data_IF_346786871394
#
_entry.id   IF_346786871394
#
_cell.length_a   1.000
_cell.length_b   1.000
_cell.length_c   1.000
_cell.angle_alpha   90.00
_cell.angle_beta   90.00
_cell.angle_gamma   90.00
#
_symmetry.space_group_name_H-M   'P 1'
#
loop_
_entity.id
_entity.type
_entity.pdbx_description
1 polymer ?
#
# COMPACT_ATOMS: atom_id res chain seq x y z
N UNK A 1 26.70 4.23 -17.35
CA UNK A 1 26.09 4.80 -16.95
C UNK A 1 25.18 4.10 -16.58
N UNK A 2 24.53 4.33 -15.15
CA UNK A 2 23.25 3.33 -14.90
C UNK A 2 21.51 4.21 -15.15
N UNK A 3 20.83 2.79 -15.55
CA UNK A 3 19.56 3.91 -15.62
C UNK A 3 19.04 4.23 -14.31
N UNK A 4 18.00 5.25 -14.25
CA UNK A 4 17.65 5.93 -12.98
C UNK A 4 15.93 5.24 -12.85
N UNK A 5 15.43 4.23 -13.79
CA UNK A 5 14.56 4.12 -13.64
C UNK A 5 14.48 2.13 -13.31
N UNK A 6 15.32 1.54 -13.59
CA UNK A 6 15.40 -0.15 -13.30
C UNK A 6 16.74 -0.51 -12.67
N UNK A 7 18.07 1.10 -12.68
CA UNK A 7 18.93 0.33 -11.95
C UNK A 7 20.52 -0.13 -12.62
N UNK A 8 19.90 -0.92 -13.95
CA UNK A 8 20.34 -1.61 -14.69
C UNK A 8 21.78 -0.59 -15.30
N UNK A 9 22.80 -1.54 -15.95
CA UNK A 9 24.26 -0.77 -16.22
C UNK A 9 23.66 -0.71 -17.47
N UNK A 10 24.06 0.22 -18.39
CA UNK A 10 24.31 0.74 -19.26
C UNK A 10 25.01 1.38 -20.50
N UNK A 11 25.28 0.94 -21.52
CA UNK A 11 26.55 1.38 -21.81
C UNK A 11 26.53 3.14 -22.21
N UNK A 12 27.36 2.95 -22.10
CA UNK A 12 27.63 5.02 -22.42
C UNK A 12 27.42 5.53 -23.95
N UNK A 13 25.96 6.33 -23.73
CA UNK A 13 26.25 6.61 -25.40
C UNK A 13 24.64 5.89 -25.88
N UNK A 14 24.30 4.83 -25.20
CA UNK A 14 22.90 4.58 -25.65
C UNK A 14 21.76 5.87 -25.33
N UNK A 15 21.02 5.47 -26.14
CA UNK A 15 19.57 6.43 -25.72
C UNK A 15 18.86 5.98 -24.79
N UNK A 16 18.74 4.94 -25.09
CA UNK A 16 18.02 4.22 -24.40
C UNK A 16 17.84 2.92 -23.36
N UNK A 17 17.80 2.33 -21.96
CA UNK A 17 17.59 1.33 -21.40
C UNK A 17 17.58 0.02 -22.11
N UNK A 18 18.01 -0.85 -22.26
CA UNK A 18 18.10 -1.93 -23.30
C UNK A 18 17.58 -2.91 -22.51
N UNK A 19 17.24 -2.75 -21.16
CA UNK A 19 16.23 -3.51 -20.12
C UNK A 19 15.33 -3.13 -19.70
N UNK A 20 14.73 -1.68 -20.05
CA UNK A 20 13.08 -1.36 -19.45
C UNK A 20 12.94 -0.51 -20.77
N UNK A 21 13.66 -0.26 -21.76
CA UNK A 21 13.25 0.89 -22.34
C UNK A 21 13.42 2.79 -22.46
N UNK A 22 13.82 2.81 -20.91
CA UNK A 22 13.69 4.19 -20.32
C UNK A 22 14.58 4.94 -21.48
N UNK A 23 14.16 5.93 -21.82
CA UNK A 23 15.50 6.98 -22.53
C UNK A 23 16.46 7.77 -21.23
N UNK A 24 17.72 7.13 -22.06
CA UNK A 24 18.69 8.14 -21.40
C UNK A 24 19.64 9.25 -21.54
N UNK A 25 18.72 10.41 -21.92
CA UNK A 25 18.90 11.35 -22.45
C UNK A 25 20.01 12.18 -21.29
N UNK A 26 21.01 12.96 -21.64
CA UNK A 26 22.05 12.92 -20.76
C UNK A 26 21.57 15.01 -21.18
N UNK A 27 20.23 15.12 -19.85
CA UNK A 27 20.09 16.76 -19.98
C UNK A 27 20.92 17.00 -18.36
N UNK A 28 21.84 17.37 -18.93
CA UNK A 28 22.63 18.55 -18.01
C UNK A 28 22.52 20.02 -18.40
N UNK A 29 21.40 20.53 -18.00
CA UNK A 29 21.22 21.83 -17.54
C UNK A 29 20.03 22.17 -16.63
N UNK A 30 20.19 22.92 -15.76
CA UNK A 30 19.86 23.82 -14.94
C UNK A 30 18.46 23.74 -14.09
N UNK A 31 18.70 23.55 -13.02
CA UNK A 31 17.99 24.27 -11.96
C UNK A 31 17.16 25.51 -12.31
N UNK A 32 15.67 25.60 -12.32
CA UNK A 32 14.73 26.09 -12.36
C UNK A 32 13.39 25.55 -11.80
N UNK A 33 13.18 26.19 -10.81
CA UNK A 33 11.44 26.05 -9.73
C UNK A 33 10.73 26.88 -10.61
N UNK A 34 9.57 26.10 -10.58
CA UNK A 34 8.12 26.40 -11.19
C UNK A 34 7.19 26.85 -9.30
N UNK A 35 7.24 28.05 -9.23
CA UNK A 35 6.09 28.65 -8.10
C UNK A 35 4.76 27.76 -8.87
N UNK A 36 4.20 26.86 -7.98
CA UNK A 36 2.59 27.09 -8.24
C UNK A 36 1.59 27.80 -7.82
N UNK A 37 1.11 28.73 -8.58
CA UNK A 37 0.02 29.36 -8.24
C UNK A 37 -1.24 29.45 -9.47
N UNK A 38 -2.40 28.75 -9.33
CA UNK A 38 -3.48 29.00 -9.78
C UNK A 38 -3.80 30.44 -10.95
N UNK A 39 -4.50 29.62 -11.76
CA UNK A 39 -5.82 30.07 -12.18
C UNK A 39 -6.72 29.71 -13.70
N UNK A 40 -8.01 29.04 -13.44
CA UNK A 40 -8.74 29.03 -14.67
C UNK A 40 -9.03 30.24 -15.44
N UNK A 41 -8.96 30.08 -16.68
CA UNK A 41 -9.69 31.04 -17.68
C UNK A 41 -9.71 30.40 -19.25
N UNK A 42 -10.70 30.20 -19.88
CA UNK A 42 -11.34 30.17 -20.83
C UNK A 42 -10.77 31.42 -21.68
N UNK A 43 -10.38 31.05 -22.79
CA UNK A 43 -10.65 31.99 -23.85
C UNK A 43 -10.43 31.64 -25.06
N UNK A 44 -11.10 31.72 -26.62
CA UNK A 44 -11.31 31.68 -27.58
C UNK A 44 -9.71 32.85 -28.28
N UNK A 45 -8.80 32.06 -29.62
CA UNK A 45 -8.42 32.59 -30.60
C UNK A 45 -8.86 33.92 -31.19
N UNK A 46 -8.46 34.72 -31.55
CA UNK A 46 -8.38 35.25 -32.76
C UNK A 46 -6.63 35.53 -33.30
N UNK A 47 -6.34 35.27 -34.67
CA UNK A 47 -5.42 35.22 -35.67
C UNK A 47 -4.90 36.78 -35.87
N UNK A 48 -3.96 37.07 -35.67
CA UNK A 48 -3.28 38.56 -36.14
C UNK A 48 -2.04 37.91 -36.59
N UNK A 49 -1.88 37.88 -37.97
CA UNK A 49 -0.63 37.84 -38.82
C UNK A 49 0.29 39.32 -38.50
N UNK A 50 1.63 39.18 -38.07
CA UNK A 50 2.42 40.31 -38.24
C UNK A 50 3.24 39.82 -38.90
N UNK A 51 4.34 40.75 -40.24
CA UNK A 51 4.55 41.17 -40.89
C UNK A 51 6.31 41.05 -40.25
N UNK A 52 7.41 40.29 -40.98
CA UNK A 52 8.85 40.58 -40.19
C UNK A 52 9.16 41.88 -41.39
N UNK A 53 9.98 42.46 -40.24
CA UNK A 53 10.99 43.45 -41.25
C UNK A 53 12.61 42.43 -41.61
N UNK A 54 12.87 42.92 -42.66
CA UNK A 54 14.09 42.45 -43.55
C UNK A 54 15.18 42.96 -42.76
N UNK A 55 16.09 41.88 -42.62
CA UNK A 55 17.44 42.39 -41.89
C UNK A 55 18.72 41.24 -43.45
N UNK A 56 19.11 41.89 -44.18
CA UNK A 56 20.05 41.29 -45.19
C UNK A 56 21.24 40.29 -44.34
N UNK A 57 21.14 39.56 -45.30
CA UNK A 57 22.30 38.89 -46.17
C UNK A 57 23.52 38.51 -45.53
N UNK A 58 24.12 37.07 -44.97
CA UNK A 58 25.12 36.88 -45.66
C UNK A 58 25.15 35.21 -45.76
N UNK A 59 26.23 34.87 -46.90
CA UNK A 59 26.18 33.70 -47.43
C UNK A 59 27.12 32.86 -46.75
N UNK A 60 26.63 31.64 -46.21
CA UNK A 60 27.58 30.19 -46.00
C UNK A 60 27.15 29.69 -46.90
N UNK A 61 27.67 28.63 -47.11
CA UNK A 61 27.39 27.43 -48.20
C UNK A 61 27.26 26.45 -47.91
N UNK A 62 26.76 25.81 -48.36
CA UNK A 62 26.05 24.06 -48.73
C UNK A 62 25.89 23.10 -46.94
N UNK A 63 25.20 23.23 -46.53
CA UNK A 63 24.42 22.62 -45.10
C UNK A 63 23.21 21.56 -46.34
N UNK A 64 23.60 19.91 -46.29
CA UNK A 64 23.38 18.67 -46.65
C UNK A 64 21.83 18.97 -46.51
N UNK A 65 20.90 18.89 -46.92
CA UNK A 65 19.19 19.29 -46.57
C UNK A 65 18.94 17.94 -46.33
N UNK A 66 19.46 17.34 -44.72
CA UNK A 66 18.32 15.80 -44.41
C UNK A 66 17.37 16.22 -44.24
N UNK A 67 16.73 15.13 -45.28
CA UNK A 67 15.46 14.97 -45.45
C UNK A 67 14.71 14.50 -44.26
N UNK A 68 13.57 15.64 -44.03
CA UNK A 68 12.91 15.76 -42.61
C UNK A 68 11.90 14.30 -42.70
N UNK A 69 12.40 13.39 -42.02
CA UNK A 69 11.61 11.95 -41.71
C UNK A 69 10.58 12.44 -41.38
N UNK A 70 9.02 12.77 -41.54
CA UNK A 70 8.03 12.83 -41.05
C UNK A 70 7.53 11.81 -40.63
N UNK A 71 8.38 10.81 -39.44
CA UNK A 71 7.54 9.42 -39.03
C UNK A 71 6.66 10.02 -38.25
N UNK A 72 5.75 9.53 -38.34
CA UNK A 72 4.02 9.44 -37.48
C UNK A 72 4.57 9.08 -36.61
N UNK A 73 4.54 9.48 -35.41
CA UNK A 73 4.66 9.15 -34.19
C UNK A 73 3.78 7.79 -33.66
N UNK A 74 4.53 6.93 -33.78
CA UNK A 74 3.59 5.25 -33.58
C UNK A 74 3.13 5.46 -32.09
N UNK A 75 1.94 5.99 -32.07
CA UNK A 75 1.35 5.76 -30.85
C UNK A 75 1.65 4.15 -30.25
N UNK A 76 2.71 4.08 -28.89
CA UNK A 76 2.76 2.69 -28.83
C UNK A 76 1.57 2.57 -27.88
N UNK A 77 1.09 1.09 -27.76
CA UNK A 77 -0.56 1.00 -27.13
C UNK A 77 0.14 0.70 -25.81
N UNK A 78 -0.70 1.99 -25.04
CA UNK A 78 -0.87 2.03 -24.15
C UNK A 78 -1.24 1.05 -23.57
N UNK A 79 -0.20 -0.24 -22.90
CA UNK A 79 -1.26 -1.29 -21.98
C UNK A 79 -1.99 -0.71 -20.93
N UNK A 80 -3.02 -0.70 -21.15
CA UNK A 80 -4.00 -0.33 -19.32
C UNK A 80 -3.41 -0.35 -18.53
N UNK A 81 -2.85 0.51 -17.76
CA UNK A 81 -2.45 0.75 -16.63
C UNK A 81 -3.16 -0.23 -15.48
N UNK A 82 -2.63 -1.10 -14.88
CA UNK A 82 -3.28 -2.25 -13.73
C UNK A 82 -4.03 -1.50 -12.73
N UNK A 83 -3.99 -0.57 -12.54
CA UNK A 83 -4.37 0.91 -11.22
C UNK A 83 -4.90 1.57 -11.84
N UNK A 84 -5.46 1.75 -13.24
CA UNK A 84 -6.33 2.77 -13.78
C UNK A 84 -5.80 4.54 -12.91
N UNK A 85 -4.47 4.33 -13.21
CA UNK A 85 -3.62 6.00 -12.83
C UNK A 85 -3.30 6.22 -11.20
N UNK A 86 -4.15 5.25 -10.48
CA UNK A 86 -4.31 5.48 -8.71
C UNK A 86 -2.97 4.73 -8.39
N UNK A 87 -2.51 6.04 -7.38
CA UNK A 87 -1.72 5.62 -6.35
C UNK A 87 -1.85 4.57 -5.25
N UNK A 88 -1.23 3.31 -5.65
CA UNK A 88 -1.52 2.36 -4.59
C UNK A 88 -0.32 2.16 -3.63
N UNK A 89 0.21 2.87 -3.09
CA UNK A 89 1.33 2.87 -2.24
C UNK A 89 0.66 1.52 -0.67
N UNK A 90 -0.65 2.60 -0.30
CA UNK A 90 -0.92 1.82 1.05
C UNK A 90 -1.27 0.25 0.34
N UNK A 91 -1.99 0.24 -0.73
CA UNK A 91 -2.41 -0.71 -1.04
C UNK A 91 -1.22 -2.07 -0.93
N UNK A 92 0.04 -1.40 -1.23
CA UNK A 92 1.12 -2.67 -1.72
C UNK A 92 1.71 -2.64 -0.31
N UNK A 93 1.57 -1.97 0.43
CA UNK A 93 2.14 -2.06 1.96
C UNK A 93 1.29 -3.10 2.58
N UNK A 94 0.09 -2.79 2.39
CA UNK A 94 -0.80 -4.03 3.00
C UNK A 94 -0.77 -5.45 2.50
N UNK A 95 -0.44 -5.28 1.20
CA UNK A 95 -0.17 -6.84 0.74
C UNK A 95 1.06 -7.55 0.76
N UNK A 96 2.40 -6.60 1.05
CA UNK A 96 3.49 -7.05 0.82
C UNK A 96 3.79 -7.01 2.74
N UNK A 97 3.55 -6.63 3.05
CA UNK A 97 4.27 -6.10 4.10
C UNK A 97 3.03 -6.86 5.96
N UNK A 98 2.08 -5.63 5.98
CA UNK A 98 0.63 -5.56 6.57
C UNK A 98 0.09 -6.93 7.48
N UNK A 99 -0.48 -7.34 6.14
CA UNK A 99 -0.92 -8.58 6.26
C UNK A 99 -0.21 -9.87 6.68
N UNK A 100 1.06 -10.12 6.44
CA UNK A 100 2.07 -11.44 6.73
C UNK A 100 2.41 -10.93 8.00
N UNK A 101 3.22 -9.38 8.04
CA UNK A 101 3.41 -9.41 10.00
C UNK A 101 2.22 -10.00 10.75
N UNK A 102 1.11 -9.19 10.23
CA UNK A 102 -0.22 -9.47 11.32
C UNK A 102 -0.45 -11.01 11.78
N UNK A 103 -0.51 -11.26 10.77
CA UNK A 103 -0.57 -13.33 10.39
C UNK A 103 0.51 -13.89 11.34
N UNK A 104 1.41 -13.36 11.28
CA UNK A 104 2.66 -13.80 11.77
C UNK A 104 2.51 -13.79 13.63
N UNK A 105 2.65 -12.14 13.60
CA UNK A 105 2.34 -11.68 15.34
C UNK A 105 1.04 -12.44 15.75
N UNK A 106 0.15 -12.86 15.11
CA UNK A 106 -1.30 -13.88 15.53
C UNK A 106 -1.11 -14.78 15.93
N UNK A 107 0.21 -15.72 14.79
CA UNK A 107 0.53 -16.76 15.51
C UNK A 107 1.32 -16.79 16.65
N UNK A 108 2.09 -15.91 16.79
CA UNK A 108 3.15 -15.67 18.06
C UNK A 108 2.09 -15.80 19.53
N UNK A 109 1.50 -14.50 18.98
CA UNK A 109 0.87 -14.52 20.38
C UNK A 109 -0.05 -15.57 20.71
N UNK A 110 -0.85 -16.36 19.42
CA UNK A 110 -1.35 -17.51 19.84
C UNK A 110 -1.30 -18.84 20.33
N UNK A 111 0.54 -18.51 20.18
CA UNK A 111 1.70 -20.03 20.70
C UNK A 111 1.63 -19.30 22.31
N UNK A 112 1.63 -17.96 22.52
CA UNK A 112 2.22 -17.52 24.09
C UNK A 112 1.01 -17.84 25.15
N UNK A 113 -0.22 -17.73 24.69
CA UNK A 113 -1.28 -17.91 24.96
C UNK A 113 -1.75 -19.59 25.69
N UNK A 114 -1.75 -20.26 24.08
CA UNK A 114 -1.74 -21.14 24.83
C UNK A 114 -0.50 -21.98 25.20
N UNK A 115 0.38 -21.60 25.56
CA UNK A 115 1.36 -22.15 26.30
C UNK A 115 1.18 -21.10 28.08
N UNK A 116 0.76 -20.45 28.12
CA UNK A 116 1.00 -19.65 29.28
C UNK A 116 1.89 -18.69 29.70
N UNK A 117 2.92 -18.98 28.41
CA UNK A 117 4.05 -17.88 28.42
C UNK A 117 4.08 -16.37 28.61
N UNK A 118 2.39 -16.44 28.10
CA UNK A 118 2.13 -14.44 28.38
C UNK A 118 1.95 -14.36 29.30
N UNK A 119 1.66 -14.73 30.99
CA UNK A 119 2.00 -14.65 31.99
C UNK A 119 3.40 -14.95 32.79
N UNK A 120 4.27 -15.41 31.80
CA UNK A 120 5.72 -15.73 32.46
C UNK A 120 5.92 -14.22 32.83
N UNK A 121 6.98 -14.42 33.94
CA UNK A 121 7.57 -12.61 34.38
C UNK A 121 8.40 -13.18 35.69
N UNK A 122 9.84 -12.99 35.73
CA UNK A 122 10.52 -13.15 37.19
C UNK A 122 10.33 -13.99 38.29
N UNK A 123 8.96 -13.31 38.48
CA UNK A 123 8.50 -13.32 39.97
C UNK A 123 7.10 -15.02 39.60
N UNK A 124 6.72 -14.83 38.60
CA UNK A 124 5.33 -15.58 38.06
C UNK A 124 5.49 -16.84 37.22
N UNK A 125 4.96 -18.22 37.43
CA UNK A 125 5.25 -19.09 36.30
C UNK A 125 3.77 -19.16 36.30
N UNK A 126 3.12 -19.40 35.01
CA UNK A 126 2.41 -19.69 34.14
C UNK A 126 1.13 -20.90 34.93
N UNK A 127 1.62 -21.57 35.63
CA UNK A 127 1.02 -22.84 36.56
C UNK A 127 -0.05 -22.37 37.79
N UNK A 128 1.10 -20.94 38.31
CA UNK A 128 0.78 -20.81 39.50
C UNK A 128 -0.87 -19.94 39.15
N UNK A 129 -0.61 -18.97 37.94
CA UNK A 129 -1.72 -18.79 37.48
C UNK A 129 -2.65 -19.10 37.07
N UNK A 130 -2.52 -20.49 36.29
CA UNK A 130 -3.76 -21.60 36.41
C UNK A 130 -4.31 -22.18 37.34
N UNK A 131 -3.23 -22.46 38.26
CA UNK A 131 -3.76 -22.87 39.72
C UNK A 131 -4.78 -21.65 40.61
N UNK A 132 -4.56 -21.06 40.08
CA UNK A 132 -5.32 -19.86 40.92
C UNK A 132 -7.10 -19.60 40.69
N UNK A 133 -6.91 -19.70 39.02
CA UNK A 133 -7.72 -19.44 37.51
C UNK A 133 -8.02 -20.59 37.20
N UNK A 134 -8.51 -21.66 37.60
CA UNK A 134 -8.98 -23.27 36.60
C UNK A 134 -8.86 -22.85 35.35
N UNK A 135 -10.19 -21.74 34.98
CA UNK A 135 -10.48 -21.69 34.07
C UNK A 135 -10.05 -20.89 33.01
N UNK A 136 -8.79 -20.39 33.32
CA UNK A 136 -8.29 -19.20 32.51
C UNK A 136 -7.25 -20.23 31.85
N UNK A 137 -6.96 -21.32 31.93
CA UNK A 137 -6.54 -22.67 30.63
C UNK A 137 -6.89 -22.47 29.73
N UNK A 138 -8.26 -22.79 29.81
CA UNK A 138 -9.57 -23.19 28.71
C UNK A 138 -9.69 -21.83 27.67
N UNK A 139 -9.92 -20.91 28.59
CA UNK A 139 -10.67 -19.53 27.75
C UNK A 139 -8.54 -19.08 26.99
N UNK A 140 -7.34 -18.93 27.10
CA UNK A 140 -6.27 -18.72 26.62
C UNK A 140 -6.33 -19.91 25.26
N UNK A 141 -6.55 -20.86 25.46
CA UNK A 141 -6.70 -22.02 24.57
C UNK A 141 -7.54 -21.49 23.30
N UNK A 142 -8.52 -21.52 23.55
CA UNK A 142 -10.06 -20.66 22.98
C UNK A 142 -9.56 -19.72 22.36
N UNK A 143 -9.01 -18.63 22.91
CA UNK A 143 -8.42 -17.49 22.01
C UNK A 143 -7.34 -17.66 21.44
N UNK A 144 -6.45 -18.27 21.85
CA UNK A 144 -5.44 -19.02 20.56
C UNK A 144 -6.01 -19.26 19.31
N UNK A 145 -6.80 -20.31 19.13
CA UNK A 145 -7.04 -20.68 18.17
C UNK A 145 -8.19 -19.58 17.54
N UNK A 146 -8.82 -18.51 17.77
CA UNK A 146 -9.40 -17.49 17.28
C UNK A 146 -8.14 -16.78 16.47
N UNK A 147 -7.23 -16.55 17.06
CA UNK A 147 -6.08 -16.27 16.64
C UNK A 147 -5.27 -16.60 15.35
N UNK A 148 -5.21 -18.26 15.86
CA UNK A 148 -5.06 -18.76 14.62
C UNK A 148 -5.85 -18.85 13.00
N UNK A 149 -6.85 -19.00 13.48
CA UNK A 149 -8.34 -18.51 12.71
C UNK A 149 -7.93 -17.32 11.79
N UNK A 150 -7.61 -16.44 12.34
CA UNK A 150 -7.70 -14.73 12.11
C UNK A 150 -6.36 -14.62 11.21
N UNK A 151 -5.60 -15.30 11.76
CA UNK A 151 -3.76 -15.26 11.27
C UNK A 151 -4.04 -16.13 9.38
N UNK A 152 -4.54 -16.87 9.38
CA UNK A 152 -5.61 -17.55 8.19
C UNK A 152 -5.95 -16.89 7.02
N UNK A 153 -7.52 -16.34 8.30
CA UNK A 153 -8.44 -15.15 7.26
C UNK A 153 -7.40 -13.59 6.83
N UNK A 154 -6.48 -13.53 7.38
CA UNK A 154 -5.13 -11.87 6.85
C UNK A 154 -4.53 -12.79 5.64
N UNK A 155 -4.34 -13.90 5.35
CA UNK A 155 -3.59 -14.84 4.62
C UNK A 155 -4.16 -14.81 3.29
N UNK A 156 -5.59 -15.13 3.25
CA UNK A 156 -6.77 -15.25 2.23
C UNK A 156 -7.38 -13.41 1.93
N UNK A 157 -7.22 -12.95 2.98
CA UNK A 157 -7.62 -11.50 2.58
C UNK A 157 -6.55 -10.99 1.97
N UNK A 158 -5.14 -11.35 1.82
CA UNK A 158 -3.96 -10.90 1.15
C UNK A 158 -4.20 -10.98 -0.57
N UNK A 159 -4.70 -12.78 -0.37
CA UNK A 159 -4.77 -13.33 -1.74
C UNK A 159 -6.09 -12.26 -2.78
N UNK A 160 -6.74 -12.40 -1.92
CA UNK A 160 -8.15 -11.78 -2.47
C UNK A 160 -7.52 -10.50 -3.30
N UNK A 161 -6.93 -9.69 -2.06
CA UNK A 161 -6.73 -8.52 -2.28
C UNK A 161 -5.38 -8.41 -3.56
N UNK A 162 -4.86 -9.01 -3.83
CA UNK A 162 -3.74 -9.00 -4.49
C UNK A 162 -3.64 -9.40 -6.11
N UNK A 163 -5.08 -10.56 -5.91
CA UNK A 163 -6.06 -10.75 -7.35
C UNK A 163 -6.82 -9.48 -7.63
N UNK A 164 -6.85 -8.61 -7.17
CA UNK A 164 -7.94 -7.43 -7.56
C UNK A 164 -9.45 -8.07 -7.62
N UNK A 165 -9.59 -9.09 -6.66
CA UNK A 165 -11.20 -9.42 -6.32
C UNK A 165 -11.57 -8.24 -5.76
N UNK A 166 -13.09 -8.47 -5.93
CA UNK A 166 -14.23 -7.42 -5.77
C UNK A 166 -14.36 -7.31 -4.28
N UNK A 167 -14.10 -8.67 -3.76
CA UNK A 167 -14.44 -9.02 -1.99
C UNK A 167 -13.30 -8.63 -1.48
N UNK A 168 -12.20 -8.19 -1.89
CA UNK A 168 -10.84 -8.09 -1.40
C UNK A 168 -11.21 -7.14 -0.49
N UNK A 169 -11.49 -5.97 -0.27
CA UNK A 169 -11.29 -4.70 0.62
C UNK A 169 -12.57 -5.02 1.35
N UNK A 170 -13.68 -5.75 1.30
CA UNK A 170 -14.72 -6.21 1.99
C UNK A 170 -14.14 -6.72 3.20
N UNK A 171 -13.73 -7.62 2.25
CA UNK A 171 -12.55 -9.06 3.67
C UNK A 171 -11.43 -7.91 4.34
N UNK A 172 -11.10 -6.47 4.33
CA UNK A 172 -9.89 -6.02 5.15
C UNK A 172 -10.90 -5.59 6.40
N UNK A 173 -12.21 -4.84 5.73
CA UNK A 173 -12.83 -4.26 6.82
C UNK A 173 -13.47 -5.19 7.80
N UNK A 174 -13.89 -6.41 7.23
CA UNK A 174 -14.44 -7.68 7.96
C UNK A 174 -13.41 -8.12 9.20
N UNK A 175 -11.98 -8.27 8.51
CA UNK A 175 -10.96 -8.59 9.35
C UNK A 175 -10.98 -7.49 10.94
N UNK A 176 -11.01 -6.27 10.59
CA UNK A 176 -10.88 -5.16 11.42
C UNK A 176 -11.87 -5.84 12.76
N UNK A 177 -13.48 -5.94 12.27
CA UNK A 177 -14.47 -6.16 12.89
C UNK A 177 -14.14 -7.49 14.03
N UNK A 178 -13.55 -8.52 13.05
CA UNK A 178 -13.53 -9.85 13.50
C UNK A 178 -12.46 -9.61 14.69
N UNK A 179 -11.46 -9.19 14.53
CA UNK A 179 -10.34 -8.68 15.20
C UNK A 179 -10.66 -8.48 17.14
N UNK A 180 -11.64 -6.94 16.68
CA UNK A 180 -13.01 -6.08 17.44
C UNK A 180 -13.57 -7.19 18.27
N UNK A 181 -14.65 -7.93 18.02
CA UNK A 181 -14.85 -9.78 18.32
C UNK A 181 -14.07 -10.29 19.25
N UNK A 182 -12.68 -10.86 18.61
CA UNK A 182 -12.27 -11.68 19.24
C UNK A 182 -11.43 -10.83 20.41
N UNK A 183 -11.25 -9.35 20.93
CA UNK A 183 -10.63 -9.20 21.56
C UNK A 183 -11.94 -8.98 22.77
N UNK A 184 -13.21 -8.30 22.40
CA UNK A 184 -14.41 -8.21 23.66
C UNK A 184 -14.68 -9.77 23.94
N UNK A 185 -14.98 -11.00 23.13
CA UNK A 185 -15.14 -12.08 23.91
C UNK A 185 -13.95 -12.51 24.57
N UNK A 186 -12.60 -12.35 24.29
CA UNK A 186 -11.86 -12.96 25.23
C UNK A 186 -11.40 -12.06 26.69
N UNK A 187 -12.28 -10.88 26.33
CA UNK A 187 -12.08 -9.79 27.57
C UNK A 187 -13.49 -10.01 29.19
N UNK A 188 -14.71 -10.73 28.04
CA UNK A 188 -15.43 -11.49 29.23
C UNK A 188 -15.27 -12.44 29.40
N UNK A 189 -14.61 -13.52 28.65
CA UNK A 189 -14.69 -14.92 29.15
C UNK A 189 -13.81 -14.83 30.19
N UNK A 190 -12.14 -13.92 30.41
CA UNK A 190 -11.56 -13.60 31.12
C UNK A 190 -12.53 -12.94 32.14
N UNK A 191 -12.71 -12.07 32.52
CA UNK A 191 -13.55 -11.48 33.26
C UNK A 191 -14.72 -12.68 34.31
N UNK A 192 -15.35 -13.05 33.67
CA UNK A 192 -16.03 -13.95 34.12
C UNK A 192 -15.12 -15.45 34.55
N UNK A 193 -13.92 -15.39 34.08
CA UNK A 193 -13.12 -16.41 34.75
C UNK A 193 -12.35 -16.40 36.12
N UNK A 194 -12.01 -14.75 36.00
CA UNK A 194 -11.16 -14.21 37.28
C UNK A 194 -11.67 -13.27 37.82
N UNK A 195 -12.94 -12.89 38.03
CA UNK A 195 -13.61 -11.56 38.66
C UNK A 195 -12.84 -10.03 38.72
N UNK A 196 -12.43 -10.56 37.79
CA UNK A 196 -11.28 -8.96 37.10
C UNK A 196 -12.00 -8.18 35.74
N UNK A 197 -12.34 -7.53 35.97
CA UNK A 197 -12.91 -6.58 35.02
C UNK A 197 -11.45 -6.12 33.79
N UNK A 198 -11.29 -6.78 32.89
CA UNK A 198 -10.43 -7.24 32.01
C UNK A 198 -10.85 -5.85 30.97
N UNK A 199 -11.80 -5.12 31.38
CA UNK A 199 -12.03 -4.19 30.19
C UNK A 199 -10.68 -2.56 30.81
N UNK A 200 -9.50 -3.08 30.57
CA UNK A 200 -9.02 -1.95 31.17
C UNK A 200 -8.16 -0.42 29.58
N UNK A 201 -7.92 -0.02 30.21
CA UNK A 201 -7.40 1.01 28.72
C UNK A 201 -6.57 0.33 27.67
N UNK A 202 -5.73 -0.70 28.05
CA UNK A 202 -5.34 -1.42 26.83
C UNK A 202 -6.08 -2.25 26.36
N UNK A 203 -7.11 -2.67 26.60
CA UNK A 203 -8.39 -3.17 26.09
C UNK A 203 -9.37 -2.31 25.18
N UNK A 204 -9.56 -1.05 25.61
CA UNK A 204 -9.85 -0.08 24.66
C UNK A 204 -9.32 0.04 23.56
N UNK A 205 -7.97 -0.03 23.53
CA UNK A 205 -6.55 0.62 22.96
C UNK A 205 -6.93 -0.75 21.96
N UNK A 206 -6.91 -1.80 21.93
CA UNK A 206 -7.09 -3.24 21.35
C UNK A 206 -8.59 -2.81 20.33
N UNK A 207 -9.65 -2.53 20.76
CA UNK A 207 -10.64 -1.57 19.91
C UNK A 207 -10.75 -0.75 19.41
N UNK A 208 -10.39 0.32 19.63
CA UNK A 208 -10.32 1.84 18.68
C UNK A 208 -9.39 1.76 17.75
N UNK A 209 -7.97 1.19 17.79
CA UNK A 209 -7.36 1.67 16.58
C UNK A 209 -7.87 0.46 15.27
N UNK A 210 -8.30 -0.59 15.61
CA UNK A 210 -9.07 -1.12 14.61
C UNK A 210 -10.37 -0.60 14.03
N UNK A 211 -10.80 0.19 14.94
CA UNK A 211 -12.25 0.74 14.37
C UNK A 211 -12.10 2.18 13.42
N UNK A 212 -10.57 2.59 13.99
CA UNK A 212 -9.79 3.69 13.01
C UNK A 212 -9.40 3.29 11.47
N UNK A 213 -8.94 2.11 11.99
CA UNK A 213 -8.06 1.32 10.58
C UNK A 213 -9.35 0.82 9.67
N UNK A 214 -10.47 0.27 10.14
CA UNK A 214 -11.38 -0.22 9.34
C UNK A 214 -12.41 0.78 7.99
N UNK A 215 -12.51 1.95 9.34
CA UNK A 215 -12.89 3.34 8.49
C UNK A 215 -11.92 4.08 7.67
N UNK A 216 -10.63 3.96 7.52
CA UNK A 216 -9.86 4.45 6.89
C UNK A 216 -9.47 3.66 5.84
N UNK A 217 -9.69 2.21 6.10
CA UNK A 217 -9.53 1.25 5.24
C UNK A 217 -10.26 1.14 3.89
N UNK A 218 -11.70 1.41 4.54
CA UNK A 218 -12.98 1.42 3.94
C UNK A 218 -13.01 2.74 2.63
N UNK A 219 -12.83 3.87 3.64
CA UNK A 219 -12.38 5.17 2.40
C UNK A 219 -11.67 5.55 2.01
N UNK A 220 -10.54 4.16 1.74
CA UNK A 220 -9.55 4.19 0.70
C UNK A 220 -9.75 2.98 -0.42
N UNK A 221 -10.53 2.02 0.15
CA UNK A 221 -10.95 1.13 -1.29
C UNK A 221 -11.96 1.91 -1.67
N UNK A 222 -12.77 2.29 -1.38
CA UNK A 222 -14.46 2.99 -1.88
C UNK A 222 -13.63 4.06 -3.16
N UNK A 223 -12.85 4.46 -2.52
CA UNK A 223 -12.30 5.56 -4.12
C UNK A 223 -11.25 4.51 -5.40
N UNK A 224 -11.21 3.69 -4.95
CA UNK A 224 -10.16 2.71 -5.63
C UNK A 224 -11.33 2.04 -6.62
N UNK A 225 -13.05 1.78 -6.01
CA UNK A 225 -13.72 0.33 -6.27
C UNK A 225 -13.32 0.12 -7.91
N UNK A 226 -13.28 0.56 -8.83
CA UNK A 226 -12.72 0.46 -10.30
C UNK A 226 -12.03 -0.35 -10.50
N UNK A 227 -10.79 -0.61 -9.61
CA UNK A 227 -9.69 -1.61 -9.62
C UNK A 227 -10.13 -3.05 -9.15
N UNK A 228 -10.87 -3.16 -8.24
CA UNK A 228 -11.41 -4.23 -8.37
C UNK A 228 -12.83 -4.83 -8.68
N UNK A 229 -12.84 -5.59 -9.79
CA UNK A 229 -13.85 -5.53 -10.62
C UNK A 229 -13.71 -7.34 -11.07
N UNK A 230 -12.33 -8.29 -10.12
CA UNK A 230 -12.18 -9.68 -10.63
C UNK A 230 -13.40 -10.46 -9.27
#
# INVERSE_FOLDING_TARGET
MFCPNCGNQCPDGTKFCQSCGTPLTNNQQQNTQPDFNNQQANYQQPNKQYQQPNYNQYQQPNQYRQPMYNQPYQQYPQYPDKFNGHQMGWYKFLIYFALFAGAFFNVCYAVLYMTGSIYETEQIDPLTVYSLYPGVKAVDIVYGILLLVLAVFMIVTRFQLSGLKKNGPKMVVALYGLNIAIAIIYAILISCTTDYMAFDASTVGQCVIPVVMAIVNKVYFDRRKDIFVN
#
